data_IF_996481560414
#
_entry.id   IF_996481560414
#
_cell.length_a   1.000
_cell.length_b   1.000
_cell.length_c   1.000
_cell.angle_alpha   90.00
_cell.angle_beta   90.00
_cell.angle_gamma   90.00
#
_symmetry.space_group_name_H-M   'P 1'
#
loop_
_entity.id
_entity.type
_entity.pdbx_description
1 polymer ?
#
# COMPACT_ATOMS: atom_id res chain seq x y z
N UNK A 1 -5.07 5.56 -26.97
CA UNK A 1 -4.99 4.50 -26.41
C UNK A 1 -5.75 4.54 -25.07
N UNK A 2 -5.80 2.98 -24.54
CA UNK A 2 -6.53 3.40 -23.00
C UNK A 2 -5.36 4.17 -22.08
N UNK A 3 -6.11 4.88 -21.40
CA UNK A 3 -5.40 5.72 -20.52
C UNK A 3 -4.59 7.27 -20.81
N UNK A 4 -4.86 7.56 -22.22
CA UNK A 4 -4.72 9.29 -22.96
C UNK A 4 -5.98 10.03 -22.67
N UNK A 5 -5.46 11.42 -22.84
CA UNK A 5 -6.72 12.28 -23.00
C UNK A 5 -7.29 12.17 -24.16
N UNK A 6 -7.86 12.21 -24.69
CA UNK A 6 -9.26 12.59 -25.92
C UNK A 6 -8.61 13.33 -26.99
N UNK A 7 -8.08 15.01 -25.60
CA UNK A 7 -7.39 16.04 -26.08
C UNK A 7 -6.13 16.08 -25.83
N UNK A 8 -4.92 16.23 -25.80
CA UNK A 8 -3.59 16.28 -25.46
C UNK A 8 -3.38 17.94 -24.71
N UNK A 9 -4.12 18.43 -25.35
CA UNK A 9 -4.12 20.17 -24.78
C UNK A 9 -5.07 20.40 -24.10
N UNK A 10 -6.61 19.81 -24.26
CA UNK A 10 -7.38 20.46 -23.27
C UNK A 10 -7.63 19.83 -22.24
N UNK A 11 -6.48 18.77 -22.02
CA UNK A 11 -6.32 17.96 -20.56
C UNK A 11 -5.73 18.81 -19.20
N UNK A 12 -6.15 19.16 -18.22
CA UNK A 12 -5.70 20.02 -17.46
C UNK A 12 -4.90 19.43 -16.06
N UNK A 13 -3.74 18.55 -16.82
CA UNK A 13 -2.49 17.99 -16.55
C UNK A 13 -2.13 18.85 -14.90
N UNK A 14 -2.40 20.42 -14.89
CA UNK A 14 -1.97 21.49 -13.63
C UNK A 14 -3.01 20.69 -12.53
N UNK A 15 -4.49 20.70 -12.68
CA UNK A 15 -5.74 20.57 -11.95
C UNK A 15 -5.58 18.98 -11.69
N UNK A 16 -4.93 18.23 -12.44
CA UNK A 16 -4.50 16.49 -11.65
C UNK A 16 -3.60 16.65 -10.60
N UNK A 17 -2.27 17.35 -11.05
CA UNK A 17 -0.69 17.16 -10.44
C UNK A 17 -1.92 17.55 -8.78
N UNK A 18 -1.97 19.51 -8.49
CA UNK A 18 -2.52 19.53 -7.44
C UNK A 18 -3.97 18.60 -6.97
N UNK A 19 -4.56 17.94 -7.67
CA UNK A 19 -5.18 16.81 -6.99
C UNK A 19 -4.37 15.59 -6.19
N UNK A 20 -3.36 15.35 -7.50
CA UNK A 20 -2.69 13.83 -6.51
C UNK A 20 -1.91 14.51 -5.40
N UNK A 21 -1.18 15.92 -4.99
CA UNK A 21 -0.06 16.81 -4.11
C UNK A 21 -0.94 16.74 -2.99
N UNK A 22 -2.54 16.99 -3.14
CA UNK A 22 -3.69 16.91 -2.04
C UNK A 22 -4.44 15.82 -1.87
N UNK A 23 -4.01 14.74 -2.25
CA UNK A 23 -5.01 13.33 -2.33
C UNK A 23 -4.76 13.10 -0.74
N UNK A 24 -3.61 13.10 -0.08
CA UNK A 24 -3.53 12.67 1.26
C UNK A 24 -4.05 13.62 2.27
N UNK A 25 -4.46 14.89 2.18
CA UNK A 25 -4.98 16.07 2.22
C UNK A 25 -6.65 15.49 2.51
N UNK A 26 -6.92 15.33 1.07
CA UNK A 26 -8.71 15.03 0.90
C UNK A 26 -8.91 13.37 1.96
N UNK A 27 -7.96 12.88 2.04
CA UNK A 27 -7.93 11.70 2.50
C UNK A 27 -8.57 11.75 4.16
N UNK A 28 -7.48 13.06 4.92
CA UNK A 28 -7.66 13.14 5.93
C UNK A 28 -8.85 13.36 6.53
N UNK A 29 -9.43 14.51 5.39
CA UNK A 29 -10.57 15.06 5.36
C UNK A 29 -11.91 14.50 5.28
N UNK A 30 -11.86 13.11 4.45
CA UNK A 30 -12.45 12.27 4.23
C UNK A 30 -13.31 11.77 5.79
N UNK A 31 -11.47 11.09 6.26
CA UNK A 31 -11.66 10.39 7.81
C UNK A 31 -12.53 11.20 8.65
N UNK A 32 -12.55 12.70 9.10
CA UNK A 32 -12.69 13.34 9.97
C UNK A 32 -14.27 13.68 9.49
N UNK A 33 -14.09 14.07 8.59
CA UNK A 33 -16.11 14.16 7.90
C UNK A 33 -17.17 12.49 8.19
N UNK A 34 -16.41 11.54 7.53
CA UNK A 34 -16.66 10.16 8.22
C UNK A 34 -16.97 9.87 9.58
N UNK A 35 -16.56 10.21 10.38
CA UNK A 35 -16.63 10.23 11.81
C UNK A 35 -17.65 11.30 12.59
N UNK A 36 -18.22 12.09 11.88
CA UNK A 36 -18.82 13.02 11.92
C UNK A 36 -20.43 12.79 11.20
N UNK A 37 -20.34 12.26 9.88
CA UNK A 37 -21.50 11.48 9.58
C UNK A 37 -21.94 10.48 10.28
N UNK A 38 -21.24 9.64 10.67
CA UNK A 38 -21.60 8.60 11.29
C UNK A 38 -22.25 8.72 12.76
N UNK A 39 -21.69 9.62 13.33
CA UNK A 39 -21.86 10.30 14.76
C UNK A 39 -23.53 10.82 14.47
N UNK A 40 -23.55 11.42 13.84
CA UNK A 40 -25.41 12.14 12.92
C UNK A 40 -26.00 10.61 12.58
N UNK A 41 -25.73 10.02 12.13
CA UNK A 41 -26.60 8.81 11.85
C UNK A 41 -26.84 7.85 13.02
N UNK A 42 -26.18 7.68 13.53
CA UNK A 42 -26.17 7.51 14.85
C UNK A 42 -27.18 8.37 16.36
N UNK A 43 -27.81 9.69 15.77
CA UNK A 43 -28.17 11.03 16.50
C UNK A 43 -27.57 10.72 17.53
N UNK A 44 -26.03 11.21 17.49
CA UNK A 44 -24.94 11.04 18.34
C UNK A 44 -24.17 12.46 18.34
N UNK A 45 -23.02 13.05 19.50
CA UNK A 45 -22.13 13.81 19.32
C UNK A 45 -21.20 13.07 18.56
N UNK A 46 -20.25 13.59 18.44
CA UNK A 46 -18.57 13.11 18.02
C UNK A 46 -18.18 12.49 18.99
N UNK A 47 -18.36 12.81 20.66
CA UNK A 47 -17.77 12.37 21.30
C UNK A 47 -18.68 10.92 21.92
N UNK A 48 -19.77 11.03 22.02
CA UNK A 48 -20.50 9.84 22.25
C UNK A 48 -20.70 8.74 21.64
N UNK A 49 -20.14 9.23 20.06
CA UNK A 49 -20.25 7.79 19.07
C UNK A 49 -18.45 7.29 18.99
N UNK A 50 -17.52 8.31 19.98
CA UNK A 50 -16.45 8.08 20.15
C UNK A 50 -16.66 6.96 21.24
N UNK A 51 -17.32 7.13 22.11
CA UNK A 51 -17.30 6.56 23.46
C UNK A 51 -17.74 4.73 23.14
N UNK A 52 -18.74 4.44 21.92
CA UNK A 52 -19.39 3.13 21.73
C UNK A 52 -18.42 2.58 20.35
N UNK A 53 -18.32 3.62 19.28
CA UNK A 53 -17.90 2.84 18.37
C UNK A 53 -16.19 3.48 17.43
N UNK A 54 -15.79 2.57 17.18
CA UNK A 54 -14.22 3.19 16.22
C UNK A 54 -14.23 2.95 14.97
N UNK A 55 -14.01 3.83 13.92
CA UNK A 55 -13.65 3.55 12.89
C UNK A 55 -12.69 3.10 12.17
N UNK A 56 -12.53 1.93 12.05
CA UNK A 56 -10.62 1.84 11.05
C UNK A 56 -10.84 1.52 9.72
N UNK A 57 -9.77 1.74 9.22
CA UNK A 57 -9.31 1.06 7.90
C UNK A 57 -8.48 0.96 7.35
N UNK A 58 -8.28 0.22 6.40
CA UNK A 58 -6.97 0.01 5.52
C UNK A 58 -7.28 0.57 3.93
N UNK A 59 -6.32 1.35 3.39
CA UNK A 59 -6.62 1.74 1.85
C UNK A 59 -5.17 1.75 1.36
N UNK A 60 -4.99 1.54 -0.30
CA UNK A 60 -4.37 1.67 -0.92
C UNK A 60 -4.52 2.82 -2.03
N UNK A 61 -3.53 3.74 -2.66
CA UNK A 61 -3.41 4.60 -3.85
C UNK A 61 -3.11 3.57 -4.73
N UNK A 62 -3.98 3.47 -6.16
CA UNK A 62 -3.17 3.05 -7.45
C UNK A 62 -3.81 3.92 -7.78
N UNK A 63 -2.62 3.49 -9.16
CA UNK A 63 -2.37 4.66 -10.22
C UNK A 63 -3.38 4.07 -11.43
N UNK A 64 -4.18 5.04 -11.94
CA UNK A 64 -5.10 4.66 -13.22
C UNK A 64 -3.63 4.27 -14.24
N UNK A 65 -4.20 4.03 -15.45
CA UNK A 65 -3.80 3.70 -16.58
C UNK A 65 -3.25 5.03 -17.03
N UNK A 66 -3.49 6.69 -16.86
CA UNK A 66 -3.80 7.24 -17.01
C UNK A 66 -3.30 8.57 -16.27
N UNK A 67 -1.98 7.71 -14.75
CA UNK A 67 -1.76 8.52 -13.78
C UNK A 67 -2.36 8.92 -12.58
N UNK A 68 -3.57 8.93 -12.79
CA UNK A 68 -4.61 9.59 -11.65
C UNK A 68 -4.10 8.66 -10.24
N UNK A 69 -3.95 8.80 -9.18
CA UNK A 69 -4.52 7.99 -8.44
C UNK A 69 -5.76 7.66 -8.08
N UNK A 70 -6.39 6.56 -7.66
CA UNK A 70 -7.77 6.12 -6.98
C UNK A 70 -7.45 5.52 -5.52
N UNK A 71 -8.45 5.69 -4.88
CA UNK A 71 -7.79 4.66 -3.79
C UNK A 71 -9.15 3.83 -3.57
N UNK A 72 -8.46 2.41 -3.42
CA UNK A 72 -9.20 1.89 -2.07
C UNK A 72 -9.00 1.43 -1.11
N UNK A 73 -10.28 1.06 -0.55
CA UNK A 73 -10.63 1.42 1.06
C UNK A 73 -11.06 0.39 1.65
N UNK A 74 -10.61 -0.61 2.53
CA UNK A 74 -11.92 -1.29 3.56
C UNK A 74 -11.99 -0.30 4.76
N UNK A 75 -13.47 -0.10 5.09
CA UNK A 75 -13.53 0.32 6.22
C UNK A 75 -14.48 -0.20 7.40
N UNK A 76 -13.68 0.00 8.66
CA UNK A 76 -14.34 -1.46 9.15
C UNK A 76 -14.86 -0.83 10.47
N UNK A 77 -16.17 -0.84 10.96
CA UNK A 77 -16.80 -0.66 12.25
C UNK A 77 -16.61 -0.93 13.25
N UNK A 78 -16.02 -0.97 14.54
CA UNK A 78 -15.79 -2.00 15.32
C UNK A 78 -16.44 -1.25 17.02
N UNK A 79 -16.81 -2.15 17.81
CA UNK A 79 -16.80 -1.67 19.12
C UNK A 79 -16.41 -0.97 20.30
N UNK A 80 -16.03 -0.47 21.23
CA UNK A 80 -15.45 -0.10 22.37
C UNK A 80 -15.02 -0.97 23.30
N UNK A 81 -13.21 -1.82 23.49
CA UNK A 81 -13.71 -2.73 24.55
C UNK A 81 -12.03 -2.69 24.50
N UNK A 82 -11.50 -2.94 25.88
CA UNK A 82 -9.80 -2.57 25.87
C UNK A 82 -9.39 -4.09 26.53
N UNK A 83 -10.08 -5.51 25.87
CA UNK A 83 -9.59 -6.42 26.31
C UNK A 83 -9.93 -7.19 24.98
N UNK A 84 -10.92 -6.72 24.36
CA UNK A 84 -11.50 -7.61 22.42
C UNK A 84 -10.99 -6.64 21.81
N UNK A 85 -9.63 -7.56 20.83
CA UNK A 85 -9.16 -6.27 19.98
C UNK A 85 -9.98 -6.08 18.31
N UNK A 86 -11.20 -7.06 18.20
CA UNK A 86 -12.51 -6.67 17.31
C UNK A 86 -13.51 -6.76 17.74
N UNK A 87 -14.04 -5.94 18.74
CA UNK A 87 -15.12 -6.02 18.94
C UNK A 87 -16.51 -6.08 18.68
N UNK A 88 -17.21 -6.68 18.75
CA UNK A 88 -18.93 -6.42 17.74
C UNK A 88 -19.19 -4.85 17.92
N UNK A 89 -19.51 -3.59 16.74
CA UNK A 89 -20.31 -2.62 17.29
C UNK A 89 -21.96 -2.74 17.79
N UNK A 90 -22.23 -1.95 18.01
CA UNK A 90 -23.79 -1.45 18.96
C UNK A 90 -24.47 -1.92 17.68
N UNK A 91 -25.87 -2.61 17.96
CA UNK A 91 -26.72 -2.86 16.78
C UNK A 91 -27.16 -2.18 15.93
N UNK A 92 -27.18 -0.80 16.45
CA UNK A 92 -27.79 0.78 15.74
C UNK A 92 -26.62 0.86 15.03
N UNK A 93 -25.20 0.14 14.73
CA UNK A 93 -24.66 0.82 13.92
C UNK A 93 -24.05 -0.14 13.07
N UNK A 94 -25.63 -0.57 11.91
CA UNK A 94 -25.20 -1.08 10.93
C UNK A 94 -24.67 -0.98 9.91
N UNK A 95 -24.49 -2.08 8.58
CA UNK A 95 -23.70 -1.64 7.61
C UNK A 95 -24.35 -0.81 6.61
N UNK A 96 -25.50 -0.44 7.03
CA UNK A 96 -26.40 0.50 5.89
C UNK A 96 -26.31 1.78 6.56
N UNK A 97 -25.82 2.15 8.11
CA UNK A 97 -25.48 3.26 8.35
C UNK A 97 -23.92 3.70 8.27
N UNK A 98 -23.03 2.53 8.16
CA UNK A 98 -21.81 2.63 7.55
C UNK A 98 -21.38 3.27 6.10
N UNK A 99 -22.22 2.85 5.17
CA UNK A 99 -22.39 2.87 3.86
C UNK A 99 -23.04 4.47 3.29
N UNK A 100 -23.89 4.72 4.07
CA UNK A 100 -25.04 6.30 4.01
C UNK A 100 -23.74 7.34 4.61
N UNK A 101 -22.99 7.06 5.49
CA UNK A 101 -22.21 7.93 6.34
C UNK A 101 -21.01 8.21 5.63
N UNK A 102 -20.39 6.54 4.55
CA UNK A 102 -18.82 6.99 3.60
C UNK A 102 -19.58 7.62 2.79
N UNK A 103 -20.46 7.50 1.63
CA UNK A 103 -21.37 8.11 0.68
C UNK A 103 -21.15 10.11 1.14
N UNK A 104 -21.92 9.93 2.47
CA UNK A 104 -22.05 11.25 2.57
C UNK A 104 -20.51 12.57 3.13
N UNK A 105 -19.94 11.50 3.42
CA UNK A 105 -18.63 12.33 3.97
C UNK A 105 -18.21 12.46 2.76
N UNK A 106 -17.57 11.28 1.62
CA UNK A 106 -16.83 11.51 0.34
C UNK A 106 -17.48 12.87 -0.58
N UNK A 107 -18.70 12.97 -0.87
CA UNK A 107 -19.30 14.21 -1.35
C UNK A 107 -18.81 15.61 -0.60
N UNK A 108 -19.40 15.45 0.83
CA UNK A 108 -19.04 16.50 1.58
C UNK A 108 -17.69 17.10 1.83
N UNK A 109 -16.65 16.32 1.21
CA UNK A 109 -15.19 17.24 1.50
C UNK A 109 -14.70 17.94 0.36
N UNK A 110 -14.89 18.94 0.84
CA UNK A 110 -14.10 20.31 0.50
C UNK A 110 -12.81 20.28 0.04
N UNK A 111 -11.84 20.71 -0.08
CA UNK A 111 -10.05 21.30 -0.30
C UNK A 111 -9.95 22.25 -0.63
N UNK A 112 -10.10 23.74 0.28
CA UNK A 112 -9.30 24.91 -0.87
C UNK A 112 -7.82 24.75 -0.65
N UNK A 113 -7.74 24.35 -2.31
CA UNK A 113 -5.94 24.20 -2.18
C UNK A 113 -5.11 25.51 -2.82
N UNK A 114 -4.12 25.38 -1.84
CA UNK A 114 -2.96 26.71 -2.18
C UNK A 114 -3.19 26.81 -3.88
N UNK A 115 -3.10 28.70 -4.73
CA UNK A 115 -2.64 28.72 -5.90
C UNK A 115 -1.70 27.79 -6.41
N UNK A 116 -1.43 27.57 -7.61
CA UNK A 116 -0.38 27.11 -8.32
C UNK A 116 -0.04 28.12 -9.05
N UNK A 117 1.60 28.10 -9.49
CA UNK A 117 2.09 29.18 -10.25
C UNK A 117 2.03 29.93 -10.95
N UNK A 118 1.61 31.11 -10.99
CA UNK A 118 1.16 31.42 -12.58
C UNK A 118 -0.78 31.55 -12.55
N UNK A 119 -1.50 31.11 -11.06
CA UNK A 119 -2.70 31.26 -11.17
C UNK A 119 -3.57 32.74 -9.87
N UNK A 120 -4.04 32.73 -10.58
CA UNK A 120 -5.21 34.21 -9.58
C UNK A 120 -5.77 33.65 -8.66
N UNK A 121 -6.63 32.45 -9.39
CA UNK A 121 -7.56 32.03 -7.89
C UNK A 121 -7.23 30.17 -7.33
N UNK A 122 -7.56 30.65 -6.28
CA UNK A 122 -7.57 29.37 -5.58
C UNK A 122 -8.51 28.16 -6.34
N UNK A 123 -7.99 26.92 -5.90
CA UNK A 123 -8.80 26.21 -6.60
C UNK A 123 -9.47 25.06 -5.33
N UNK A 124 -10.60 24.74 -5.86
CA UNK A 124 -11.52 23.45 -5.00
C UNK A 124 -11.57 22.09 -5.62
N UNK A 125 -10.58 21.44 -4.49
CA UNK A 125 -10.62 19.93 -4.63
C UNK A 125 -11.99 19.26 -4.05
N UNK A 126 -12.18 18.07 -4.60
CA UNK A 126 -12.87 17.22 -4.30
C UNK A 126 -12.82 15.80 -5.01
N UNK A 127 -13.77 14.77 -4.27
CA UNK A 127 -13.29 13.43 -5.30
C UNK A 127 -13.96 13.46 -6.16
N UNK A 128 -13.63 12.76 -6.95
CA UNK A 128 -14.52 12.54 -8.28
C UNK A 128 -15.93 11.96 -8.30
N UNK A 129 -16.94 11.94 -9.02
CA UNK A 129 -17.78 11.13 -9.00
C UNK A 129 -17.78 9.57 -9.16
N UNK A 130 -16.91 9.21 -9.35
CA UNK A 130 -16.16 7.42 -9.48
C UNK A 130 -16.19 7.03 -8.08
N UNK A 131 -17.54 7.01 -7.68
CA UNK A 131 -16.83 5.97 -5.99
C UNK A 131 -17.95 5.28 -5.70
N UNK A 132 -17.62 3.75 -5.84
CA UNK A 132 -18.26 2.79 -5.47
C UNK A 132 -18.16 2.23 -3.60
N UNK A 133 -19.35 1.79 -3.17
CA UNK A 133 -19.20 1.96 -1.71
C UNK A 133 -20.37 -0.01 -1.69
N UNK A 134 -19.60 -1.04 -1.35
CA UNK A 134 -19.87 -2.58 -1.56
C UNK A 134 -19.81 -3.00 0.28
N UNK A 135 -20.52 -3.59 0.81
CA UNK A 135 -20.89 -3.92 2.20
C UNK A 135 -19.90 -5.44 1.71
N UNK A 136 -18.47 -5.68 2.73
CA UNK A 136 -18.55 -6.99 2.54
C UNK A 136 -19.20 -7.66 3.41
N UNK A 137 -19.96 -8.71 2.97
CA UNK A 137 -20.82 -9.33 4.10
C UNK A 137 -19.99 -11.01 4.30
N UNK A 138 -20.21 -11.31 5.19
CA UNK A 138 -20.09 -12.69 5.60
C UNK A 138 -21.40 -13.66 5.12
N UNK A 139 -21.32 -14.10 3.93
CA UNK A 139 -21.94 -15.09 3.62
C UNK A 139 -21.94 -16.37 4.86
N UNK A 140 -23.56 -16.90 5.29
CA UNK A 140 -23.48 -17.82 5.68
C UNK A 140 -23.36 -19.20 5.06
N UNK A 141 -22.68 -20.46 5.95
CA UNK A 141 -21.72 -21.29 5.05
C UNK A 141 -20.77 -21.46 4.73
N UNK A 142 -19.72 -19.89 4.41
CA UNK A 142 -18.50 -20.04 4.33
C UNK A 142 -17.66 -19.89 6.29
N UNK A 143 -17.00 -20.76 6.28
CA UNK A 143 -16.25 -20.50 8.10
C UNK A 143 -15.59 -19.48 7.64
N UNK A 144 -15.78 -18.45 9.10
CA UNK A 144 -15.03 -17.10 8.78
C UNK A 144 -13.68 -16.86 8.43
N UNK A 145 -13.02 -17.74 8.28
CA UNK A 145 -11.26 -18.16 7.50
C UNK A 145 -11.84 -17.45 6.69
N UNK A 146 -12.73 -17.39 5.31
CA UNK A 146 -12.95 -17.37 4.12
C UNK A 146 -13.20 -15.82 3.72
N UNK A 147 -13.75 -15.18 4.70
CA UNK A 147 -14.51 -13.78 4.21
C UNK A 147 -13.14 -12.86 4.91
N UNK A 148 -12.37 -13.64 5.25
CA UNK A 148 -11.09 -12.51 6.43
C UNK A 148 -10.23 -12.71 5.15
N UNK A 149 -9.60 -13.73 4.52
CA UNK A 149 -9.13 -14.44 3.41
C UNK A 149 -9.92 -13.34 2.36
N UNK A 150 -10.72 -13.37 2.20
CA UNK A 150 -11.53 -12.55 0.97
C UNK A 150 -10.26 -10.94 1.02
N UNK A 151 -10.41 -10.46 2.78
CA UNK A 151 -10.46 -9.12 2.93
C UNK A 151 -9.17 -8.98 2.63
N UNK A 152 -8.07 -10.03 3.25
CA UNK A 152 -6.72 -10.06 3.18
C UNK A 152 -6.54 -10.14 1.82
N UNK A 153 -6.80 -10.78 1.04
CA UNK A 153 -6.28 -10.99 -0.79
C UNK A 153 -7.09 -10.01 -1.06
N UNK A 154 -7.89 -8.96 -1.01
CA UNK A 154 -8.46 -8.00 -1.55
C UNK A 154 -7.19 -6.74 -1.44
N UNK A 155 -7.01 -6.56 -0.05
CA UNK A 155 -5.84 -5.35 0.36
C UNK A 155 -4.54 -6.07 -0.54
N UNK A 156 -4.56 -7.26 -0.71
CA UNK A 156 -3.44 -8.26 -1.52
C UNK A 156 -3.29 -7.66 -2.87
N UNK A 157 -4.37 -7.94 -3.47
CA UNK A 157 -4.15 -7.49 -4.83
C UNK A 157 -3.99 -6.40 -5.53
N UNK A 158 -4.57 -5.16 -4.53
CA UNK A 158 -4.38 -3.92 -5.00
C UNK A 158 -2.95 -3.38 -4.21
N UNK A 159 -2.39 -3.65 -3.17
CA UNK A 159 -1.53 -3.45 -2.75
C UNK A 159 0.01 -3.77 -4.10
N UNK A 160 -0.17 -5.25 -4.62
CA UNK A 160 0.90 -5.84 -5.30
C UNK A 160 0.18 -5.14 -6.84
N UNK A 161 -0.79 -4.92 -7.47
CA UNK A 161 -1.12 -3.79 -8.76
C UNK A 161 -0.85 -2.81 -8.93
N UNK A 162 -0.65 -2.33 -7.61
CA UNK A 162 -0.51 -0.75 -8.12
C UNK A 162 1.11 -0.40 -7.48
N UNK A 163 1.74 -1.48 -7.06
CA UNK A 163 3.20 -1.42 -7.52
C UNK A 163 3.95 -1.49 -9.35
N UNK A 164 2.86 -1.81 -9.72
CA UNK A 164 3.36 -2.60 -11.08
C UNK A 164 2.92 -1.11 -12.30
N UNK A 165 1.72 -0.50 -11.63
CA UNK A 165 1.02 0.48 -12.56
C UNK A 165 2.16 1.71 -13.13
N UNK A 166 3.25 2.29 -12.68
CA UNK A 166 3.87 2.92 -13.14
C UNK A 166 5.50 2.71 -13.67
N UNK A 167 5.64 1.12 -13.31
CA UNK A 167 6.87 0.51 -13.74
C UNK A 167 6.87 -0.12 -15.36
N UNK A 168 5.47 -0.15 -15.67
CA UNK A 168 5.44 -0.82 -17.17
C UNK A 168 6.12 -0.45 -18.43
N UNK A 169 6.78 -1.21 -18.98
CA UNK A 169 7.73 -1.32 -20.40
C UNK A 169 7.28 -0.69 -21.09
N UNK A 170 7.07 1.00 -21.45
CA UNK A 170 7.27 1.66 -22.38
C UNK A 170 7.10 2.86 -21.93
N UNK A 171 7.57 3.86 -23.34
CA UNK A 171 7.82 5.52 -22.66
C UNK A 171 6.11 6.14 -23.16
N UNK A 172 5.50 6.46 -22.34
CA UNK A 172 4.35 7.06 -22.59
C UNK A 172 4.17 8.33 -22.06
N UNK A 173 3.49 9.25 -23.49
CA UNK A 173 4.03 10.79 -23.83
C UNK A 173 2.83 11.51 -22.65
N UNK A 174 1.88 11.08 -22.16
CA UNK A 174 0.91 11.31 -21.07
C UNK A 174 1.44 11.63 -19.91
N UNK A 175 2.31 10.39 -19.21
CA UNK A 175 2.90 10.51 -18.37
C UNK A 175 4.45 11.10 -17.97
N UNK A 176 4.43 11.12 -19.31
CA UNK A 176 5.83 11.90 -19.11
C UNK A 176 5.52 13.48 -19.03
N UNK A 177 4.69 13.64 -19.33
CA UNK A 177 3.79 15.04 -19.72
C UNK A 177 3.33 15.80 -18.00
N UNK A 178 2.99 14.39 -17.53
CA UNK A 178 2.07 14.83 -16.22
C UNK A 178 3.67 14.86 -15.47
N UNK A 179 4.65 14.02 -15.27
CA UNK A 179 6.06 14.76 -14.79
C UNK A 179 6.39 16.08 -14.90
N UNK A 180 6.71 16.55 -16.75
CA UNK A 180 7.13 17.90 -17.18
C UNK A 180 6.60 18.92 -16.03
N UNK A 181 5.12 19.09 -15.65
CA UNK A 181 4.11 19.67 -15.36
C UNK A 181 4.07 19.93 -13.90
N UNK A 182 4.60 18.66 -13.17
CA UNK A 182 4.95 18.43 -11.95
C UNK A 182 5.97 19.25 -11.47
N UNK A 183 7.24 18.94 -12.37
CA UNK A 183 8.50 19.87 -12.03
C UNK A 183 8.21 21.38 -12.36
N UNK A 184 7.70 21.57 -13.34
CA UNK A 184 7.38 23.28 -14.26
C UNK A 184 6.79 23.74 -12.36
N UNK A 185 5.62 22.93 -11.73
CA UNK A 185 4.49 23.70 -10.51
C UNK A 185 6.19 24.09 -9.39
N UNK A 186 6.80 23.09 -9.34
CA UNK A 186 7.87 23.35 -8.45
C UNK A 186 8.69 24.35 -8.67
N UNK A 187 8.94 24.25 -9.97
CA UNK A 187 10.03 25.42 -10.51
C UNK A 187 9.52 26.72 -10.25
N UNK A 188 8.18 26.96 -10.80
CA UNK A 188 7.65 28.49 -10.48
C UNK A 188 7.18 28.32 -8.77
N UNK A 189 7.56 27.53 -8.24
CA UNK A 189 6.55 27.89 -6.62
C UNK A 189 7.95 28.82 -6.00
N UNK A 190 7.33 29.98 -5.32
CA UNK A 190 8.11 30.80 -4.16
C UNK A 190 8.41 29.69 -3.17
N UNK A 191 8.95 30.65 -2.40
CA UNK A 191 10.17 29.92 -1.31
C UNK A 191 8.96 29.62 -0.29
N UNK A 192 7.63 30.47 0.15
CA UNK A 192 6.52 30.15 0.74
C UNK A 192 5.33 29.30 0.30
N UNK A 193 5.38 28.92 -1.00
CA UNK A 193 4.73 27.48 -1.36
C UNK A 193 4.63 26.67 -1.00
N UNK A 194 2.91 26.37 -0.66
CA UNK A 194 2.79 24.29 -0.66
C UNK A 194 3.12 23.82 -1.69
N UNK A 195 3.86 24.16 -3.15
CA UNK A 195 4.04 23.05 -4.18
C UNK A 195 5.59 23.16 -4.23
N UNK A 196 6.48 24.07 -2.92
CA UNK A 196 7.44 23.81 -3.21
C UNK A 196 8.28 22.54 -2.70
N UNK A 197 7.51 21.44 -2.53
CA UNK A 197 8.22 20.25 -2.54
C UNK A 197 7.70 19.50 -3.52
N UNK A 198 6.66 19.82 -4.26
CA UNK A 198 5.97 18.99 -5.16
C UNK A 198 7.22 18.00 -6.10
N UNK A 199 8.32 18.95 -7.01
CA UNK A 199 9.46 18.16 -7.51
C UNK A 199 10.10 16.81 -7.04
N UNK A 200 10.22 16.64 -5.60
CA UNK A 200 10.41 15.55 -5.12
C UNK A 200 9.57 14.38 -5.49
N UNK A 201 8.71 14.92 -5.88
CA UNK A 201 7.40 13.44 -6.01
C UNK A 201 7.04 13.35 -7.43
N UNK A 202 7.84 14.17 -8.48
CA UNK A 202 7.44 14.82 -9.96
C UNK A 202 7.53 12.98 -10.51
N UNK A 203 8.31 12.28 -9.90
CA UNK A 203 8.34 10.50 -10.44
C UNK A 203 7.06 10.24 -9.92
N UNK A 204 6.35 10.29 -8.94
CA UNK A 204 5.43 9.40 -8.75
C UNK A 204 4.20 10.86 -9.02
N UNK A 205 4.29 11.14 -10.18
CA UNK A 205 3.03 12.05 -10.91
C UNK A 205 2.20 13.31 -9.73
N UNK A 206 3.54 13.81 -8.96
CA UNK A 206 3.24 14.34 -7.71
C UNK A 206 2.39 13.61 -6.59
N UNK A 207 1.73 12.91 -6.69
CA UNK A 207 1.46 11.88 -5.65
C UNK A 207 2.56 11.70 -4.14
N UNK A 208 1.95 12.52 -3.15
CA UNK A 208 3.56 12.58 -1.96
C UNK A 208 2.84 11.45 -0.74
N UNK A 209 2.08 10.92 -1.15
CA UNK A 209 1.10 9.84 -0.27
C UNK A 209 2.05 8.60 0.24
N UNK A 210 1.43 8.15 1.35
CA UNK A 210 1.97 6.29 1.23
C UNK A 210 1.08 5.27 0.26
N UNK A 211 1.39 4.75 -0.46
CA UNK A 211 0.76 3.75 -1.87
C UNK A 211 -0.16 2.41 -0.40
N UNK A 212 0.26 2.20 0.69
CA UNK A 212 -0.68 1.60 1.58
C UNK A 212 -0.25 2.04 2.81
N UNK A 213 -1.73 2.78 3.75
CA UNK A 213 -1.81 2.82 4.78
C UNK A 213 -3.07 2.18 5.91
N UNK A 214 -2.97 1.77 6.97
CA UNK A 214 -4.00 1.14 8.01
C UNK A 214 -3.70 1.74 9.34
N UNK A 215 -4.97 1.76 9.71
CA UNK A 215 -5.53 2.35 11.02
C UNK A 215 -4.80 1.50 11.87
N UNK A 216 -4.32 1.71 13.35
CA UNK A 216 -3.21 1.21 14.28
C UNK A 216 -3.98 0.05 14.86
N UNK A 217 -5.46 0.38 15.09
CA UNK A 217 -5.94 -1.27 15.58
C UNK A 217 -6.83 -1.97 14.43
N UNK A 218 -6.41 -1.73 13.12
CA UNK A 218 -7.55 -2.48 11.92
C UNK A 218 -6.66 -4.07 11.87
N UNK A 219 -5.55 -4.64 11.95
CA UNK A 219 -4.99 -5.85 12.22
C UNK A 219 -4.07 -5.70 12.66
N UNK A 220 -3.39 -7.01 12.91
CA UNK A 220 -2.21 -7.66 13.49
C UNK A 220 -1.03 -6.61 12.85
N UNK A 221 -0.03 -6.36 13.98
CA UNK A 221 1.23 -5.16 12.80
C UNK A 221 1.88 -6.13 12.18
N UNK A 222 2.56 -5.31 11.05
CA UNK A 222 3.72 -6.14 10.36
C UNK A 222 4.18 -6.44 11.02
N UNK A 223 5.07 -5.84 12.26
CA UNK A 223 6.21 -6.19 12.65
C UNK A 223 5.68 -7.36 13.60
N UNK A 224 4.72 -7.91 13.94
CA UNK A 224 3.93 -8.98 14.91
C UNK A 224 4.30 -10.27 13.75
N UNK A 225 3.90 -9.78 12.01
CA UNK A 225 3.84 -11.26 11.36
C UNK A 225 5.47 -11.06 10.92
N UNK A 226 6.15 -10.22 10.92
CA UNK A 226 7.66 -10.45 10.71
C UNK A 226 7.85 -11.08 11.40
N UNK A 227 8.09 -10.87 12.84
CA UNK A 227 8.53 -11.67 14.12
C UNK A 227 7.87 -13.34 13.97
N UNK A 228 6.74 -13.51 13.77
CA UNK A 228 5.96 -14.83 14.06
C UNK A 228 6.82 -15.42 12.71
N UNK A 229 7.32 -15.07 11.60
CA UNK A 229 7.40 -15.75 10.23
C UNK A 229 9.26 -15.78 10.64
N UNK A 230 9.71 -15.19 11.54
CA UNK A 230 10.79 -15.01 11.71
C UNK A 230 11.33 -15.96 13.04
N UNK A 231 10.75 -16.34 13.92
CA UNK A 231 10.45 -17.44 14.51
C UNK A 231 10.15 -18.88 13.56
N UNK A 232 9.29 -19.00 12.67
CA UNK A 232 8.75 -20.24 12.18
C UNK A 232 10.21 -20.65 11.45
N UNK A 233 10.65 -19.31 10.48
CA UNK A 233 12.05 -19.89 10.40
C UNK A 233 13.34 -20.35 10.75
N UNK A 234 13.14 -20.23 11.87
CA UNK A 234 14.38 -20.35 12.82
C UNK A 234 14.01 -21.36 13.39
N UNK A 235 13.09 -22.20 13.57
CA UNK A 235 12.53 -23.32 14.30
C UNK A 235 12.73 -24.14 13.46
N UNK A 236 12.24 -23.80 11.70
CA UNK A 236 12.57 -24.74 10.53
C UNK A 236 13.82 -24.89 10.37
N UNK A 237 14.78 -23.87 10.43
CA UNK A 237 16.40 -24.03 10.17
C UNK A 237 17.09 -24.82 11.37
N UNK A 238 16.24 -24.98 12.58
CA UNK A 238 16.71 -25.75 13.66
C UNK A 238 16.70 -27.09 13.29
N UNK A 239 14.94 -27.70 12.79
CA UNK A 239 14.75 -28.63 12.69
C UNK A 239 15.80 -29.34 11.99
N UNK A 240 15.94 -28.74 10.82
CA UNK A 240 17.28 -29.19 9.71
C UNK A 240 18.40 -29.14 9.54
N UNK A 241 19.05 -28.73 10.89
CA UNK A 241 20.37 -28.55 11.41
C UNK A 241 20.86 -28.88 12.56
N UNK A 242 19.57 -29.59 13.35
CA UNK A 242 19.92 -30.95 14.24
C UNK A 242 20.44 -31.82 14.02
N UNK A 243 21.15 -32.15 14.39
CA UNK A 243 21.55 -33.68 14.60
C UNK A 243 20.87 -34.43 15.37
N UNK A 244 20.33 -33.75 16.27
CA UNK A 244 20.20 -34.48 18.09
C UNK A 244 18.71 -33.44 18.10
N UNK A 245 17.51 -34.45 18.81
CA UNK A 245 16.04 -33.95 18.72
C UNK A 245 15.81 -33.19 20.28
N UNK A 246 17.06 -32.92 20.46
CA UNK A 246 16.70 -31.99 21.95
C UNK A 246 17.22 -30.38 21.86
N UNK A 247 17.80 -30.01 21.05
CA UNK A 247 18.03 -28.50 20.93
C UNK A 247 16.78 -27.96 20.73
N UNK A 248 16.46 -27.09 21.41
CA UNK A 248 15.07 -26.12 21.48
C UNK A 248 15.64 -24.45 20.73
N UNK A 249 14.40 -24.20 20.19
CA UNK A 249 14.52 -23.02 19.57
C UNK A 249 15.66 -21.69 20.22
N UNK A 250 15.04 -21.80 21.87
CA UNK A 250 15.69 -20.86 22.72
C UNK A 250 17.25 -20.81 23.23
N UNK A 251 17.48 -21.98 22.89
CA UNK A 251 19.03 -22.49 22.96
C UNK A 251 20.16 -21.87 21.76
N UNK A 252 19.62 -21.50 20.54
CA UNK A 252 20.47 -20.99 18.66
C UNK A 252 20.96 -19.61 19.24
N UNK A 253 21.80 -19.30 19.48
CA UNK A 253 22.66 -17.94 19.28
C UNK A 253 22.18 -17.42 18.29
N UNK A 254 21.40 -16.18 17.78
CA UNK A 254 21.24 -15.81 16.69
C UNK A 254 22.30 -14.47 16.39
N UNK A 255 23.47 -14.86 15.88
CA UNK A 255 24.46 -13.69 15.83
C UNK A 255 23.72 -12.53 14.68
N UNK A 256 22.77 -11.59 15.38
CA UNK A 256 22.18 -10.50 14.93
C UNK A 256 22.92 -9.24 14.10
N UNK A 257 23.93 -9.27 14.75
CA UNK A 257 25.20 -8.45 14.84
C UNK A 257 25.98 -7.93 13.67
N UNK A 258 25.86 -7.14 12.93
CA UNK A 258 26.99 -7.11 11.20
C UNK A 258 26.99 -5.80 11.62
N UNK A 259 28.22 -5.92 11.78
CA UNK A 259 29.53 -4.50 11.49
C UNK A 259 29.92 -4.31 10.25
N UNK A 260 30.39 -3.73 9.82
CA UNK A 260 30.67 -3.60 8.37
C UNK A 260 32.18 -3.76 8.62
N UNK A 261 32.89 -4.84 8.03
CA UNK A 261 34.03 -5.45 8.04
C UNK A 261 35.13 -4.50 6.84
N UNK A 262 34.47 -4.13 6.06
CA UNK A 262 35.33 -3.62 4.82
C UNK A 262 34.59 -4.53 3.40
N UNK A 263 35.34 -3.85 2.23
CA UNK A 263 34.51 -4.43 0.95
C UNK A 263 35.77 -4.52 0.49
N UNK A 264 35.72 -6.07 -0.22
CA UNK A 264 36.60 -6.10 -1.28
C UNK A 264 37.27 -7.38 -0.47
N UNK A 265 38.23 -8.02 -0.98
CA UNK A 265 39.55 -9.02 -0.53
C UNK A 265 40.63 -7.95 0.67
N UNK A 266 40.22 -8.12 1.68
CA UNK A 266 40.73 -7.48 2.64
C UNK A 266 42.23 -8.52 3.52
N UNK A 267 41.78 -9.83 3.15
CA UNK A 267 42.84 -10.76 3.01
C UNK A 267 43.33 -11.29 2.30
N UNK A 268 44.38 -12.02 1.52
CA UNK A 268 44.72 -12.58 0.64
C UNK A 268 43.90 -14.07 0.83
N UNK A 269 43.50 -14.78 1.88
CA UNK A 269 42.35 -15.93 2.21
C UNK A 269 40.88 -15.36 1.90
N UNK A 270 40.45 -14.23 1.92
CA UNK A 270 39.30 -13.54 1.38
C UNK A 270 39.16 -13.71 -0.20
N UNK A 271 40.24 -13.40 -0.67
CA UNK A 271 40.67 -13.24 -2.42
C UNK A 271 40.41 -14.97 -2.45
N UNK A 272 41.41 -15.61 -2.10
CA UNK A 272 41.30 -17.42 -2.52
C UNK A 272 39.68 -17.66 -2.32
N UNK A 273 39.05 -17.83 -0.91
CA UNK A 273 37.90 -17.99 -0.93
C UNK A 273 37.16 -17.58 -1.92
N UNK A 274 37.01 -16.63 -2.61
CA UNK A 274 35.63 -16.00 -3.52
C UNK A 274 36.00 -16.40 -4.82
N UNK A 275 37.53 -16.44 -4.88
CA UNK A 275 38.09 -17.17 -6.54
C UNK A 275 37.32 -18.23 -6.25
N UNK A 276 37.44 -19.34 -5.65
CA UNK A 276 37.02 -20.43 -5.19
C UNK A 276 34.89 -20.65 -5.79
N UNK A 277 34.65 -19.67 -4.82
CA UNK A 277 33.36 -19.90 -4.76
C UNK A 277 33.16 -18.71 -6.36
N UNK A 278 33.78 -18.17 -6.66
CA UNK A 278 33.27 -18.03 -8.06
C UNK A 278 33.27 -19.43 -9.21
N UNK A 279 34.67 -19.72 -8.82
CA UNK A 279 34.46 -20.94 -10.14
C UNK A 279 33.55 -21.85 -10.05
N UNK A 280 33.11 -22.36 -8.40
CA UNK A 280 32.30 -23.23 -8.09
C UNK A 280 30.43 -22.52 -8.71
N UNK A 281 30.20 -21.35 -8.83
CA UNK A 281 29.01 -20.54 -8.85
C UNK A 281 29.31 -20.79 -10.91
N UNK A 282 30.55 -20.62 -11.40
CA UNK A 282 30.59 -20.94 -13.18
C UNK A 282 30.18 -22.31 -13.03
N UNK A 283 30.75 -23.57 -12.57
CA UNK A 283 30.95 -24.79 -12.61
C UNK A 283 29.31 -25.27 -12.60
N UNK A 284 28.66 -24.81 -11.28
CA UNK A 284 27.07 -25.02 -11.21
C UNK A 284 26.31 -24.39 -12.08
N UNK A 285 26.93 -23.06 -12.61
CA UNK A 285 26.05 -22.66 -14.35
C UNK A 285 26.19 -23.37 -15.32
N UNK A 286 27.38 -24.24 -15.61
CA UNK A 286 27.72 -24.73 -16.59
C UNK A 286 27.55 -26.05 -16.46
N UNK A 287 27.53 -27.06 -15.39
CA UNK A 287 26.19 -28.29 -15.03
C UNK A 287 24.93 -28.07 -15.26
N UNK A 288 24.40 -27.05 -15.19
CA UNK A 288 22.78 -26.83 -15.29
C UNK A 288 22.75 -26.54 -16.88
N UNK A 289 24.03 -26.07 -17.96
CA UNK A 289 23.23 -26.01 -19.54
C UNK A 289 24.11 -27.46 -20.07
N UNK A 290 24.88 -27.80 -19.72
CA UNK A 290 24.79 -29.06 -19.93
C UNK A 290 24.26 -30.93 -19.79
N UNK A 291 23.17 -30.30 -19.05
CA UNK A 291 22.00 -31.36 -18.39
C UNK A 291 21.29 -31.47 -19.96
N UNK A 292 21.38 -32.06 -20.64
CA UNK A 292 20.43 -32.57 -22.01
C UNK A 292 18.74 -32.57 -20.98
N UNK A 293 17.76 -31.65 -21.82
CA UNK A 293 16.52 -32.32 -21.51
C UNK A 293 15.99 -33.81 -21.86
N UNK A 294 16.08 -34.45 -20.84
CA UNK A 294 15.84 -35.98 -20.81
C UNK A 294 14.11 -35.77 -20.99
N UNK A 295 13.90 -35.65 -22.66
CA UNK A 295 12.62 -36.20 -23.10
C UNK A 295 11.88 -37.12 -22.55
N UNK A 296 11.32 -37.77 -21.95
CA UNK A 296 10.80 -39.13 -22.06
C UNK A 296 9.71 -39.03 -22.62
N UNK A 297 9.91 -40.20 -23.80
CA UNK A 297 9.05 -40.49 -24.57
C UNK A 297 8.20 -41.61 -24.07
N UNK A 298 7.10 -41.33 -24.17
CA UNK A 298 6.05 -42.04 -23.41
C UNK A 298 5.59 -43.24 -24.95
N UNK A 299 6.32 -44.01 -24.52
CA UNK A 299 5.63 -45.18 -25.44
C UNK A 299 5.28 -46.33 -24.21
N UNK A 300 3.89 -46.56 -24.28
CA UNK A 300 2.57 -47.48 -24.03
C UNK A 300 2.17 -47.86 -24.77
N UNK A 301 2.70 -48.83 -25.60
CA UNK A 301 1.84 -50.42 -26.13
C UNK A 301 0.65 -51.05 -25.03
#
# INVERSE_FOLDING_TARGET
MLGEPVCADCYDYSGQIAWQFHAPELWRRFTIMLRRRLARELGMTNRAASEIVRLQFAKVAEFQRRGAVHFHAIVRLDGVDDIDPFPTPPLDATESVLVRAIRSAACDVVLPAPRLPGEVDERELRWGTQMDVQAIVQREGLDGSLSDRAVAAYIAKYATKATEDIGGAGRRVHLDRLKAVASEIAEGAESDSAYLLLGKWAHMLGFRGHFSTKSRRYSVTLGSLRGARRRWRLERLIERASVDENVRSEDVLVIGAWSFAGMGWLTDGDRALALEASRAARDWHDSRRERPIQREGNDHA
#
